data_IF_437874892762
#
_entry.id   IF_437874892762
#
_cell.length_a   1.000
_cell.length_b   1.000
_cell.length_c   1.000
_cell.angle_alpha   90.00
_cell.angle_beta   90.00
_cell.angle_gamma   90.00
#
_symmetry.space_group_name_H-M   'P 1'
#
loop_
_entity.id
_entity.type
_entity.pdbx_description
1 polymer ?
#
# COMPACT_ATOMS: atom_id res chain seq x y z
N UNK A 1 -10.34 18.61 -11.31
CA UNK A 1 -8.93 18.66 -11.20
C UNK A 1 -8.43 17.66 -10.75
N UNK A 2 -8.33 16.79 -11.43
CA UNK A 2 -7.30 15.67 -10.66
C UNK A 2 -5.94 15.74 -10.77
N UNK A 3 -5.73 16.70 -9.06
CA UNK A 3 -4.24 16.91 -8.89
C UNK A 3 -3.44 16.05 -8.60
N UNK A 4 -2.38 15.45 -9.73
CA UNK A 4 -1.70 14.32 -10.00
C UNK A 4 -0.82 14.38 -8.36
N UNK A 5 -1.04 13.85 -7.22
CA UNK A 5 -0.22 13.43 -6.37
C UNK A 5 1.07 13.24 -6.67
N UNK A 6 1.85 14.55 -6.95
CA UNK A 6 3.60 13.97 -7.20
C UNK A 6 4.22 14.22 -5.70
N UNK A 7 4.19 12.77 -5.70
CA UNK A 7 5.38 12.66 -4.46
C UNK A 7 6.55 12.78 -4.66
N UNK A 8 7.21 13.38 -4.54
CA UNK A 8 8.96 13.02 -4.52
C UNK A 8 9.22 11.51 -4.57
N UNK A 9 9.51 10.55 -5.36
CA UNK A 9 9.75 9.16 -4.93
C UNK A 9 10.68 8.72 -4.10
N UNK A 10 12.09 10.42 -4.19
CA UNK A 10 13.03 9.93 -3.77
C UNK A 10 13.14 9.60 -1.86
N UNK A 11 11.80 10.04 -1.29
CA UNK A 11 11.95 10.21 0.51
C UNK A 11 10.87 8.67 0.09
N UNK A 12 9.73 8.08 -0.63
CA UNK A 12 9.55 7.07 0.01
C UNK A 12 10.42 5.74 0.28
N UNK A 13 10.59 5.27 1.50
CA UNK A 13 11.57 4.02 2.08
C UNK A 13 10.69 2.98 1.76
N UNK A 14 9.22 2.95 2.00
CA UNK A 14 8.44 1.91 1.57
C UNK A 14 6.85 2.02 1.06
N UNK A 15 6.03 1.09 0.59
CA UNK A 15 5.17 1.34 0.06
C UNK A 15 4.23 -0.12 0.15
N UNK A 16 3.02 0.38 0.63
CA UNK A 16 2.13 -1.28 0.69
C UNK A 16 0.76 -0.98 0.50
N UNK A 17 0.46 -2.11 -0.59
CA UNK A 17 -0.45 -1.94 -1.58
C UNK A 17 -0.96 -3.56 -1.91
N UNK A 18 -2.18 -3.89 -2.00
CA UNK A 18 -2.34 -4.56 -2.86
C UNK A 18 -2.65 -4.27 -4.15
N UNK A 19 -2.65 -5.08 -4.99
CA UNK A 19 -2.99 -5.15 -6.63
C UNK A 19 -4.15 -5.78 -6.70
N UNK A 20 -5.04 -5.32 -7.44
CA UNK A 20 -6.31 -6.45 -7.94
C UNK A 20 -5.76 -6.96 -9.31
N UNK A 21 -6.73 -7.57 -9.85
CA UNK A 21 -7.00 -8.12 -11.42
C UNK A 21 -6.21 -7.39 -12.62
N UNK A 22 -6.02 -5.95 -12.79
CA UNK A 22 -5.19 -5.22 -13.63
C UNK A 22 -4.33 -4.69 -12.87
N UNK A 23 -3.36 -5.18 -12.22
CA UNK A 23 -2.30 -4.81 -11.49
C UNK A 23 -2.64 -3.31 -11.02
N UNK A 24 -3.33 -3.05 -11.03
CA UNK A 24 -3.93 -1.66 -10.07
C UNK A 24 -4.37 -1.42 -8.94
N UNK A 25 -4.39 -0.51 -7.90
CA UNK A 25 -4.12 -0.73 -6.55
C UNK A 25 -5.42 -0.96 -6.14
N UNK A 26 -5.94 -1.45 -4.82
CA UNK A 26 -7.15 -2.29 -4.50
C UNK A 26 -7.01 -1.90 -2.92
N UNK A 27 -7.72 -1.15 -2.21
CA UNK A 27 -8.43 -1.23 -0.90
C UNK A 27 -7.45 0.34 -0.57
N UNK A 28 -6.77 0.09 0.68
CA UNK A 28 -5.82 0.86 1.06
C UNK A 28 -4.51 0.49 0.83
N UNK A 29 -4.03 2.05 0.59
CA UNK A 29 -2.42 1.85 0.43
C UNK A 29 -1.56 2.74 1.46
N UNK A 30 -0.32 2.18 1.76
CA UNK A 30 0.15 3.14 2.78
C UNK A 30 1.42 3.06 1.88
N UNK A 31 2.22 4.66 2.14
CA UNK A 31 3.16 4.84 1.95
C UNK A 31 3.76 5.03 3.25
N UNK A 32 4.85 4.63 2.87
CA UNK A 32 6.01 5.23 4.53
C UNK A 32 7.24 6.48 4.05
N UNK A 33 7.65 7.41 4.48
CA UNK A 33 8.00 8.16 4.25
C UNK A 33 9.20 7.84 4.96
N UNK A 34 10.49 8.62 4.04
CA UNK A 34 12.07 8.66 5.19
C UNK A 34 11.97 9.76 6.29
N UNK A 35 11.54 10.85 6.26
CA UNK A 35 10.74 11.83 7.46
C UNK A 35 10.21 11.15 8.37
N UNK A 36 9.97 9.64 8.53
CA UNK A 36 8.74 8.86 9.39
C UNK A 36 7.19 10.09 9.34
N UNK A 37 6.47 10.59 8.57
CA UNK A 37 5.26 10.55 7.82
C UNK A 37 4.64 9.27 7.04
N UNK A 38 3.83 8.89 6.62
CA UNK A 38 3.12 8.48 6.00
C UNK A 38 2.01 8.50 5.42
N UNK A 39 1.78 8.06 4.20
CA UNK A 39 0.52 8.46 3.41
C UNK A 39 -0.26 7.23 3.40
N UNK A 40 -1.77 7.87 3.70
CA UNK A 40 -2.50 6.71 3.40
C UNK A 40 -4.05 7.01 2.36
N UNK A 41 -3.62 6.04 1.53
CA UNK A 41 -4.99 6.85 0.67
C UNK A 41 -5.76 5.37 0.05
N UNK A 42 -6.99 5.69 0.05
CA UNK A 42 -8.12 4.67 -0.52
C UNK A 42 -8.43 4.84 -2.10
N UNK A 43 -8.24 3.39 -2.63
CA UNK A 43 -8.42 3.17 -3.99
C UNK A 43 -9.28 2.07 -4.06
N UNK A 44 -10.09 1.76 -5.44
CA UNK A 44 -10.89 0.73 -5.82
C UNK A 44 -10.39 0.80 -7.18
N UNK A 45 -9.89 -0.58 -8.03
CA UNK A 45 -8.73 -0.70 -8.93
C UNK A 45 -8.49 0.27 -10.05
N UNK A 46 -7.66 0.92 -9.16
CA UNK A 46 -6.95 1.90 -9.46
C UNK A 46 -7.28 3.70 -9.31
N UNK A 47 -8.86 3.49 -8.94
CA UNK A 47 -9.61 4.69 -8.77
C UNK A 47 -9.25 5.52 -7.19
N UNK A 48 -9.02 6.93 -7.23
CA UNK A 48 -9.10 7.11 -6.09
C UNK A 48 -10.19 7.47 -5.66
N UNK A 49 -10.54 6.88 -4.42
CA UNK A 49 -11.59 6.84 -3.45
C UNK A 49 -12.34 8.14 -2.71
N UNK A 50 -11.44 9.05 -3.16
CA UNK A 50 -11.27 10.50 -2.21
C UNK A 50 -11.69 10.30 -0.94
N UNK A 51 -10.65 9.43 -0.05
CA UNK A 51 -10.43 9.07 1.33
C UNK A 51 -8.80 8.99 1.09
N UNK A 52 -8.32 9.70 2.30
CA UNK A 52 -6.60 9.68 2.64
C UNK A 52 -6.27 10.38 3.43
N UNK A 53 -4.99 10.06 3.99
CA UNK A 53 -4.64 11.18 5.19
C UNK A 53 -2.89 11.22 4.83
N UNK A 54 -2.49 12.50 5.20
CA UNK A 54 -0.79 12.55 5.32
C UNK A 54 -1.17 12.41 6.84
N UNK A 55 -0.02 11.81 7.40
CA UNK A 55 -0.08 11.80 9.56
C UNK A 55 1.37 11.63 9.15
N UNK A 56 1.90 11.86 10.83
CA UNK A 56 3.32 11.72 11.86
C UNK A 56 2.79 10.49 12.60
N UNK A 57 3.88 10.53 13.37
CA UNK A 57 3.71 9.95 14.98
C UNK A 57 3.30 10.82 15.87
N UNK A 58 2.60 11.89 15.75
CA UNK A 58 1.95 12.43 16.46
C UNK A 58 0.49 13.31 16.17
N UNK A 59 -0.14 13.40 14.96
CA UNK A 59 -0.84 14.35 14.29
C UNK A 59 -1.16 14.23 12.75
N UNK A 60 -2.21 14.02 12.24
CA UNK A 60 -3.04 14.23 11.14
C UNK A 60 -2.45 15.69 10.25
N UNK A 61 -1.70 15.33 9.33
CA UNK A 61 -0.86 16.60 8.45
C UNK A 61 -2.08 16.81 7.56
N UNK A 62 -2.23 16.25 6.54
CA UNK A 62 -3.02 16.54 5.75
C UNK A 62 -4.40 15.23 5.45
N UNK A 63 -5.91 16.08 4.89
CA UNK A 63 -6.61 15.05 4.96
C UNK A 63 -6.87 15.26 3.35
N UNK A 64 -7.04 13.47 2.51
CA UNK A 64 -7.82 13.95 0.91
C UNK A 64 -8.29 13.70 1.14
N UNK A 65 -9.65 14.81 0.02
CA UNK A 65 -10.96 13.70 -0.62
C UNK A 65 -11.90 14.24 0.74
N UNK A 66 -12.93 13.90 0.89
CA UNK A 66 -13.60 13.50 1.08
C UNK A 66 -14.44 14.34 2.29
N UNK A 67 -15.27 15.33 2.54
CA UNK A 67 -15.28 16.36 3.64
C UNK A 67 -15.74 16.27 4.49
N UNK A 68 -15.62 14.78 4.93
CA UNK A 68 -16.77 14.04 5.79
C UNK A 68 -15.94 13.11 6.96
N UNK A 69 -15.83 13.12 8.19
CA UNK A 69 -14.99 12.57 8.73
C UNK A 69 -15.50 11.81 9.78
N UNK A 70 -16.23 10.33 9.91
CA UNK A 70 -17.50 9.88 10.76
C UNK A 70 -18.86 11.58 10.57
N UNK A 71 -19.42 12.29 11.55
CA UNK A 71 -20.01 13.01 11.63
C UNK A 71 -19.72 14.65 11.47
N UNK A 72 -18.54 15.19 11.61
CA UNK A 72 -18.19 16.03 11.41
C UNK A 72 -17.68 16.70 10.34
N UNK A 73 -17.71 17.41 9.22
CA UNK A 73 -17.48 17.59 8.41
C UNK A 73 -16.68 18.74 8.08
N UNK A 74 -15.53 18.56 7.61
CA UNK A 74 -14.16 19.23 7.37
C UNK A 74 -13.92 19.90 6.15
N UNK A 75 -13.76 21.34 5.67
CA UNK A 75 -13.28 21.91 4.32
C UNK A 75 -11.53 22.07 4.28
N UNK A 76 -11.07 21.64 3.25
CA UNK A 76 -9.40 22.02 2.99
C UNK A 76 -8.88 23.20 3.28
N UNK A 77 -9.81 24.59 3.27
CA UNK A 77 -9.62 25.80 3.26
C UNK A 77 -9.39 26.38 5.05
N UNK A 78 -10.16 24.90 5.71
CA UNK A 78 -10.29 25.24 7.10
C UNK A 78 -8.83 24.55 7.85
N UNK A 79 -7.60 25.18 8.26
CA UNK A 79 -6.72 24.59 8.94
C UNK A 79 -7.06 23.82 10.03
N UNK A 80 -6.21 22.57 9.73
CA UNK A 80 -6.35 21.91 11.27
C UNK A 80 -6.37 22.54 12.29
N UNK A 81 -7.07 23.14 12.92
CA UNK A 81 -6.74 24.15 13.96
C UNK A 81 -7.68 24.00 15.24
N UNK A 82 -8.65 23.04 14.50
CA UNK A 82 -9.80 22.91 15.64
C UNK A 82 -9.44 21.71 16.49
N UNK A 83 -8.16 21.00 15.90
CA UNK A 83 -7.86 19.68 17.00
C UNK A 83 -7.13 20.07 18.69
N UNK A 84 -7.55 19.56 19.70
CA UNK A 84 -7.83 19.81 20.94
C UNK A 84 -7.20 18.18 21.80
N UNK A 85 -6.90 18.99 22.96
CA UNK A 85 -6.44 17.80 23.64
C UNK A 85 -7.77 17.92 24.21
N UNK A 86 -8.43 16.42 24.60
CA UNK A 86 -9.41 16.03 24.73
C UNK A 86 -9.85 14.17 24.81
N UNK A 87 -10.92 14.55 25.47
CA UNK A 87 -11.88 12.90 25.88
C UNK A 87 -12.71 12.30 25.15
N UNK A 88 -12.86 11.50 24.70
CA UNK A 88 -14.12 11.05 23.78
C UNK A 88 -14.56 9.47 24.55
N UNK A 89 -16.19 9.42 25.24
CA UNK A 89 -16.49 8.02 25.41
C UNK A 89 -17.31 7.71 24.47
N UNK A 90 -17.56 6.53 24.23
CA UNK A 90 -18.48 5.69 23.75
C UNK A 90 -19.40 5.25 24.54
N UNK A 91 -20.87 5.22 23.98
CA UNK A 91 -21.65 4.77 25.27
C UNK A 91 -21.83 3.40 25.98
N UNK A 92 -20.84 2.68 25.55
CA UNK A 92 -20.53 1.26 25.90
C UNK A 92 -19.33 1.01 26.79
N UNK A 93 -18.94 2.40 26.91
CA UNK A 93 -17.52 2.35 28.21
C UNK A 93 -15.95 2.69 27.22
N UNK A 94 -15.78 2.05 25.88
CA UNK A 94 -14.40 2.55 25.43
C UNK A 94 -14.15 4.42 25.25
N UNK A 95 -13.03 4.42 25.67
CA UNK A 95 -12.48 6.05 25.59
C UNK A 95 -11.24 6.03 24.52
N UNK A 96 -11.24 7.35 24.51
CA UNK A 96 -10.00 7.94 24.10
C UNK A 96 -9.43 8.77 24.33
N UNK A 97 -8.43 8.97 25.06
CA UNK A 97 -7.45 10.44 25.28
C UNK A 97 -6.80 10.76 24.62
N UNK A 98 -6.55 12.09 23.90
CA UNK A 98 -5.56 12.70 22.60
C UNK A 98 -5.67 13.88 22.19
N UNK A 99 -5.61 13.70 20.94
CA UNK A 99 -6.43 14.94 19.78
C UNK A 99 -7.92 14.24 19.33
N UNK A 100 -8.05 15.36 19.27
CA UNK A 100 -9.58 15.41 18.66
C UNK A 100 -10.26 16.86 18.27
N UNK A 101 -10.99 15.71 16.66
CA UNK A 101 -11.49 17.29 16.18
C UNK A 101 -12.36 17.40 16.47
N UNK A 102 -13.20 18.78 16.82
CA UNK A 102 -14.11 18.53 17.25
C UNK A 102 -15.33 20.01 16.31
N UNK A 103 -16.57 19.78 16.42
CA UNK A 103 -17.81 20.71 15.91
C UNK A 103 -19.30 20.63 16.42
N UNK A 104 -19.31 21.39 17.02
CA UNK A 104 -21.04 21.68 17.73
C UNK A 104 -21.11 20.91 18.85
N UNK A 105 -20.09 20.96 19.67
CA UNK A 105 -20.05 19.85 20.97
C UNK A 105 -19.83 17.80 20.76
N UNK A 106 -19.60 17.62 19.34
CA UNK A 106 -19.38 16.50 18.99
C UNK A 106 -18.23 16.17 18.74
N UNK A 107 -17.25 15.63 19.35
CA UNK A 107 -15.89 15.24 19.20
C UNK A 107 -15.72 13.69 18.75
N UNK A 108 -14.72 13.59 17.76
CA UNK A 108 -14.14 12.57 17.04
C UNK A 108 -12.06 12.35 17.60
N UNK A 109 -12.13 11.24 17.99
CA UNK A 109 -10.21 11.00 17.75
C UNK A 109 -9.50 11.19 16.32
N UNK A 110 -8.91 12.17 16.35
CA UNK A 110 -8.28 12.96 15.04
C UNK A 110 -6.42 13.46 15.51
N UNK A 111 -6.01 12.17 15.43
CA UNK A 111 -4.53 12.57 15.68
C UNK A 111 -3.83 10.91 16.97
N UNK A 112 -2.87 11.47 17.51
CA UNK A 112 -1.83 11.08 18.39
C UNK A 112 -2.99 10.57 19.32
N UNK A 113 -3.18 9.45 20.64
CA UNK A 113 -4.03 9.64 21.66
C UNK A 113 -3.71 8.07 22.24
N UNK A 114 -4.65 7.96 23.41
CA UNK A 114 -4.48 6.86 23.79
C UNK A 114 -6.17 5.84 24.03
N UNK A 115 -6.19 5.14 23.87
CA UNK A 115 -7.35 4.24 23.58
C UNK A 115 -7.49 2.82 24.80
N UNK A 116 -8.85 3.32 25.29
CA UNK A 116 -8.97 2.51 26.78
C UNK A 116 -10.01 1.51 26.13
N UNK A 117 -10.43 0.33 26.62
CA UNK A 117 -11.13 -0.60 26.52
C UNK A 117 -12.96 0.00 27.64
N UNK A 118 -14.15 -1.05 27.89
CA UNK A 118 -15.02 -0.52 28.58
C UNK A 118 -14.57 -1.16 30.17
N UNK A 119 -13.21 -2.01 30.19
CA UNK A 119 -12.58 -2.03 31.80
C UNK A 119 -11.40 -1.14 32.02
N UNK A 120 -11.89 -0.26 30.70
CA UNK A 120 -10.36 0.92 31.39
C UNK A 120 -8.95 0.37 30.92
N UNK A 121 -8.74 -0.56 30.72
CA UNK A 121 -7.49 -1.20 30.27
C UNK A 121 -7.11 -0.47 29.06
N UNK A 122 -5.55 -0.13 29.13
CA UNK A 122 -5.02 0.92 27.54
C UNK A 122 -4.74 -0.50 26.71
N UNK A 123 -5.65 0.26 25.79
CA UNK A 123 -5.35 -0.93 24.19
C UNK A 123 -4.70 -0.83 23.13
N UNK A 124 -4.18 0.87 23.07
CA UNK A 124 -3.62 1.14 22.19
C UNK A 124 -3.04 2.73 22.42
N UNK A 125 -2.10 2.84 21.90
CA UNK A 125 -1.34 4.09 21.59
C UNK A 125 -0.93 4.74 20.13
N UNK A 126 -1.44 5.66 19.51
CA UNK A 126 -1.06 6.30 18.17
C UNK A 126 -1.92 7.09 17.40
N UNK A 127 -1.62 7.00 16.58
CA UNK A 127 -2.63 7.75 15.49
C UNK A 127 -4.56 7.05 15.31
N UNK A 128 -5.14 7.54 15.80
CA UNK A 128 -6.62 7.60 15.41
C UNK A 128 -7.43 8.69 14.81
N UNK A 129 -8.29 7.97 14.22
CA UNK A 129 -9.42 9.07 12.80
C UNK A 129 -10.22 8.17 13.00
N UNK A 130 -11.30 8.89 13.78
CA UNK A 130 -12.67 8.42 13.83
C UNK A 130 -13.10 6.86 14.30
N UNK A 131 -11.96 6.74 15.53
CA UNK A 131 -12.11 5.29 16.25
C UNK A 131 -11.43 4.21 15.32
N UNK A 132 -10.51 4.53 14.10
CA UNK A 132 -10.06 4.09 13.56
C UNK A 132 -8.37 4.17 13.32
N UNK A 133 -7.34 2.79 13.98
CA UNK A 133 -5.76 2.56 13.94
C UNK A 133 -5.39 3.24 12.91
N UNK A 134 -4.34 4.34 12.28
CA UNK A 134 -3.91 4.35 10.98
C UNK A 134 -2.33 5.02 11.22
N UNK A 135 -1.53 4.87 10.87
CA UNK A 135 -0.21 5.28 10.89
C UNK A 135 0.76 4.10 11.93
N UNK A 136 1.63 4.57 12.47
CA UNK A 136 2.69 3.68 13.17
C UNK A 136 1.82 4.01 14.86
N UNK A 137 1.36 3.16 15.60
CA UNK A 137 1.34 2.76 16.73
C UNK A 137 1.48 1.54 17.07
N UNK A 138 1.09 1.48 18.89
CA UNK A 138 1.52 0.52 20.08
C UNK A 138 0.53 0.06 20.40
N UNK A 139 -0.02 -1.46 20.27
CA UNK A 139 -1.55 -1.93 20.84
C UNK A 139 -0.70 -2.83 22.03
N UNK A 140 -1.32 -3.36 22.99
CA UNK A 140 -1.21 -3.46 24.23
C UNK A 140 -2.10 -4.57 24.64
N UNK A 141 -1.80 -6.18 25.15
CA UNK A 141 -2.58 -7.04 25.94
C UNK A 141 -2.91 -6.53 26.91
N UNK A 142 -4.01 -6.94 27.79
CA UNK A 142 -4.87 -6.74 29.16
C UNK A 142 -4.14 -6.74 30.41
N UNK A 143 -2.67 -7.19 30.27
CA UNK A 143 -1.77 -6.82 31.32
C UNK A 143 -1.11 -5.87 31.26
N UNK A 144 -0.87 -4.98 29.97
CA UNK A 144 -0.17 -4.06 29.74
C UNK A 144 1.02 -3.86 29.35
N UNK A 145 1.26 -5.48 28.85
CA UNK A 145 2.41 -5.67 27.92
C UNK A 145 1.94 -5.30 26.20
N UNK A 146 3.35 -4.82 25.65
CA UNK A 146 2.91 -4.73 24.21
C UNK A 146 2.48 -6.03 23.57
N UNK A 147 1.29 -5.81 22.85
CA UNK A 147 0.95 -6.94 22.06
C UNK A 147 1.59 -6.72 20.43
N UNK A 148 1.61 -5.19 19.80
CA UNK A 148 1.74 -5.24 18.24
C UNK A 148 2.53 -4.25 18.27
N UNK A 149 3.58 -3.78 17.81
CA UNK A 149 3.95 -2.35 17.65
C UNK A 149 4.11 -2.44 15.72
N UNK A 150 3.90 -1.25 15.18
CA UNK A 150 3.93 -1.35 13.53
C UNK A 150 3.12 -0.36 13.16
N UNK A 151 2.56 -0.71 11.63
CA UNK A 151 1.77 0.17 11.35
C UNK A 151 0.49 -0.04 11.43
N UNK A 152 -0.58 0.52 10.77
CA UNK A 152 -1.94 0.57 11.39
C UNK A 152 -2.47 1.27 9.90
N UNK A 153 -3.56 0.61 9.28
CA UNK A 153 -4.23 1.21 8.20
C UNK A 153 -5.65 0.85 8.54
N UNK A 154 -6.65 1.73 8.64
CA UNK A 154 -8.45 1.37 8.92
C UNK A 154 -8.83 0.60 9.69
N UNK A 155 -8.12 0.69 11.17
CA UNK A 155 -8.27 -0.47 11.72
C UNK A 155 -7.20 -1.77 11.79
N UNK A 156 -6.79 -2.03 11.16
CA UNK A 156 -6.54 -3.31 10.35
C UNK A 156 -4.43 -3.17 11.25
N UNK A 157 -3.99 -3.96 11.40
CA UNK A 157 -2.14 -3.96 11.19
C UNK A 157 -1.82 -4.11 9.65
N UNK A 158 -1.05 -2.91 9.28
CA UNK A 158 -1.05 -3.25 7.63
C UNK A 158 0.61 -2.35 7.60
N UNK A 159 1.49 -3.04 7.42
CA UNK A 159 3.16 -2.23 7.58
C UNK A 159 4.16 -3.77 7.88
N UNK A 160 5.09 -3.19 7.98
CA UNK A 160 5.80 -3.87 8.75
C UNK A 160 5.74 -3.86 10.25
N UNK A 161 5.43 -4.72 10.72
CA UNK A 161 5.32 -4.69 12.51
C UNK A 161 5.69 -6.12 13.43
N UNK A 162 5.42 -5.94 14.81
CA UNK A 162 6.19 -6.59 15.25
C UNK A 162 5.15 -7.12 16.42
N UNK A 163 4.85 -8.31 16.67
CA UNK A 163 4.25 -9.31 17.57
C UNK A 163 4.86 -9.53 18.57
N UNK A 164 4.25 -9.36 20.18
CA UNK A 164 4.47 -9.96 21.04
C UNK A 164 4.02 -10.68 22.30
N UNK A 165 4.22 -11.45 22.93
CA UNK A 165 3.26 -12.21 23.38
C UNK A 165 3.02 -11.64 25.08
N UNK A 166 1.71 -12.09 25.73
CA UNK A 166 1.81 -11.47 27.21
C UNK A 166 2.96 -11.55 27.54
N UNK A 167 4.35 -12.21 27.73
CA UNK A 167 5.32 -12.19 28.69
C UNK A 167 6.43 -11.14 28.25
N UNK A 168 6.30 -10.01 26.94
CA UNK A 168 6.78 -9.59 26.32
C UNK A 168 7.89 -9.78 25.63
N UNK A 169 7.71 -11.08 25.25
CA UNK A 169 8.41 -11.78 24.59
C UNK A 169 8.13 -11.93 22.39
N UNK A 170 9.24 -11.61 21.98
CA UNK A 170 8.98 -11.30 20.82
C UNK A 170 8.72 -12.90 19.86
N UNK A 171 6.90 -12.82 19.13
CA UNK A 171 6.76 -13.76 18.56
C UNK A 171 6.70 -14.02 16.96
N UNK A 172 6.57 -12.51 16.50
CA UNK A 172 6.94 -12.80 15.01
C UNK A 172 7.44 -10.89 14.54
N UNK A 173 7.75 -10.89 13.40
CA UNK A 173 8.09 -9.95 12.82
C UNK A 173 7.95 -10.01 11.30
N UNK A 174 7.32 -9.67 10.93
CA UNK A 174 6.70 -9.50 9.43
C UNK A 174 6.30 -8.28 8.62
N UNK A 175 5.66 -8.77 7.47
CA UNK A 175 4.56 -7.59 6.68
C UNK A 175 3.17 -8.01 6.92
N UNK A 176 2.31 -7.01 7.44
CA UNK A 176 0.95 -7.46 6.98
C UNK A 176 0.10 -6.61 6.19
N UNK A 177 -0.76 -7.12 5.34
CA UNK A 177 -1.70 -5.97 4.74
C UNK A 177 -3.26 -6.80 5.22
N UNK A 178 -4.40 -5.32 5.17
CA UNK A 178 -5.03 -5.83 6.26
C UNK A 178 -5.35 -6.52 7.52
N UNK A 179 -4.75 -6.34 8.18
CA UNK A 179 -4.69 -7.56 8.91
C UNK A 179 -4.10 -8.96 8.53
N UNK A 180 -3.68 -9.30 7.73
CA UNK A 180 -3.34 -10.64 6.89
C UNK A 180 -1.60 -10.92 7.29
N UNK A 181 -1.04 -11.59 7.82
CA UNK A 181 0.38 -11.88 8.28
C UNK A 181 0.47 -12.01 6.27
N UNK A 182 1.79 -11.30 5.78
CA UNK A 182 2.92 -11.91 4.75
C UNK A 182 3.91 -12.17 4.95
N UNK A 183 4.29 -13.19 4.83
CA UNK A 183 5.79 -13.59 5.16
C UNK A 183 6.57 -12.14 4.41
N UNK A 184 7.65 -11.91 4.81
CA UNK A 184 8.32 -11.11 4.27
C UNK A 184 9.29 -11.36 3.03
N UNK A 185 8.79 -12.88 2.24
CA UNK A 185 8.95 -13.28 1.15
C UNK A 185 8.72 -12.05 0.11
N UNK A 186 9.48 -11.46 -0.36
CA UNK A 186 9.52 -10.33 -1.67
C UNK A 186 9.17 -10.87 -2.90
N UNK A 187 8.61 -12.25 -3.20
CA UNK A 187 8.58 -12.99 -3.93
C UNK A 187 6.59 -13.03 -4.37
N UNK A 188 6.23 -12.49 -5.71
CA UNK A 188 5.01 -13.29 -5.98
C UNK A 188 4.92 -14.24 -6.71
N UNK A 189 4.49 -15.37 -6.65
CA UNK A 189 4.47 -16.59 -7.84
C UNK A 189 2.97 -17.17 -7.73
N UNK A 190 2.79 -16.66 -9.34
CA UNK A 190 1.33 -17.62 -9.49
C UNK A 190 0.63 -16.42 -10.97
N UNK A 191 -0.23 -16.75 -11.06
CA UNK A 191 -1.01 -16.30 -12.35
C UNK A 191 -1.46 -14.71 -12.73
N UNK A 192 -1.52 -14.14 -11.48
CA UNK A 192 -2.27 -13.01 -11.05
C UNK A 192 -3.80 -12.87 -10.63
N UNK A 193 -4.22 -13.90 -10.28
CA UNK A 193 -5.14 -13.85 -9.77
C UNK A 193 -5.58 -13.95 -8.42
N UNK A 194 -4.23 -13.72 -7.72
CA UNK A 194 -4.26 -13.27 -6.27
C UNK A 194 -3.43 -12.46 -5.61
N UNK A 195 -4.17 -11.41 -4.96
CA UNK A 195 -3.23 -9.94 -4.22
C UNK A 195 -1.52 -10.22 -4.70
N UNK A 196 -1.19 -8.74 -4.71
CA UNK A 196 0.03 -8.63 -4.85
C UNK A 196 0.37 -7.67 -4.38
N UNK A 197 1.85 -7.73 -3.48
CA UNK A 197 2.06 -6.36 -2.74
C UNK A 197 2.90 -5.67 -3.43
N UNK A 198 2.45 -4.60 -3.50
CA UNK A 198 3.38 -3.25 -4.28
C UNK A 198 5.27 -3.25 -3.46
N UNK A 199 5.27 -3.84 -2.03
CA UNK A 199 6.31 -4.25 -1.72
C UNK A 199 8.01 -5.04 -2.44
N UNK A 200 6.91 -6.27 -3.07
CA UNK A 200 7.61 -7.49 -4.00
C UNK A 200 8.82 -6.79 -4.43
N UNK A 201 9.98 -8.00 -4.26
CA UNK A 201 11.14 -7.38 -4.90
C UNK A 201 11.56 -8.49 -6.05
N UNK A 202 10.69 -9.82 -6.33
CA UNK A 202 10.68 -10.89 -7.25
C UNK A 202 9.20 -10.79 -7.74
N UNK A 203 8.80 -10.68 -8.93
CA UNK A 203 7.60 -10.90 -9.48
C UNK A 203 7.71 -12.12 -10.66
N UNK A 204 7.27 -13.16 -10.15
CA UNK A 204 7.35 -14.43 -10.91
C UNK A 204 5.43 -14.92 -11.51
N UNK A 205 5.21 -14.91 -12.61
CA UNK A 205 3.68 -15.05 -13.44
C UNK A 205 3.93 -16.52 -14.00
N UNK A 206 3.51 -17.18 -13.82
CA UNK A 206 3.03 -18.50 -14.59
C UNK A 206 2.51 -18.22 -15.97
N UNK A 207 2.71 -19.52 -16.99
CA UNK A 207 1.95 -19.21 -18.12
C UNK A 207 0.73 -19.43 -18.31
N UNK A 208 0.30 -18.88 -19.26
CA UNK A 208 -0.88 -18.37 -19.61
C UNK A 208 -1.61 -17.40 -18.22
N UNK A 209 -0.94 -16.36 -17.26
CA UNK A 209 -1.41 -15.44 -16.69
C UNK A 209 -3.15 -14.55 -16.65
N UNK A 210 -3.81 -14.56 -15.89
CA UNK A 210 -4.84 -13.76 -15.97
C UNK A 210 -5.00 -12.03 -16.18
N UNK A 211 -3.62 -11.63 -15.93
CA UNK A 211 -3.32 -10.14 -16.45
C UNK A 211 -3.19 -10.07 -17.60
N UNK A 212 -4.34 -9.16 -18.05
CA UNK A 212 -4.29 -8.21 -19.35
C UNK A 212 -3.73 -6.85 -19.25
N UNK A 213 -3.36 -6.38 -18.57
CA UNK A 213 -2.80 -4.89 -18.45
C UNK A 213 -1.45 -5.10 -17.79
N UNK A 214 0.14 -4.39 -18.59
CA UNK A 214 1.01 -4.33 -18.21
C UNK A 214 1.52 -2.71 -17.66
N UNK A 215 1.34 -2.89 -16.47
CA UNK A 215 1.84 -1.57 -15.22
C UNK A 215 3.10 -1.91 -14.62
N UNK A 216 4.34 -1.98 -14.42
CA UNK A 216 4.95 -1.89 -13.16
C UNK A 216 5.33 -0.99 -12.51
N UNK A 217 5.10 0.61 -12.97
CA UNK A 217 5.78 1.75 -12.47
C UNK A 217 5.40 1.92 -10.46
N UNK A 218 4.50 1.15 -10.14
CA UNK A 218 4.28 1.23 -8.88
C UNK A 218 4.98 0.35 -7.88
N UNK A 219 6.22 -0.78 -8.79
CA UNK A 219 6.63 -1.57 -8.13
C UNK A 219 8.05 -1.27 -7.68
N UNK A 220 8.39 0.06 -7.48
CA UNK A 220 9.63 0.10 -7.00
C UNK A 220 11.16 -0.76 -6.22
N UNK A 221 10.32 -1.33 -5.38
CA UNK A 221 11.06 -2.41 -5.07
C UNK A 221 11.46 -3.66 -6.05
N UNK A 222 11.08 -3.56 -7.09
CA UNK A 222 10.84 -5.15 -7.84
C UNK A 222 12.73 -5.15 -8.25
N UNK A 223 13.24 -5.98 -7.84
CA UNK A 223 14.73 -6.66 -8.28
C UNK A 223 14.20 -8.00 -9.46
N UNK A 224 13.74 -8.76 -9.24
CA UNK A 224 13.20 -9.95 -10.96
C UNK A 224 11.85 -9.62 -10.87
N UNK A 225 12.09 -9.65 -12.54
CA UNK A 225 10.55 -10.19 -13.08
C UNK A 225 10.64 -11.48 -13.88
N UNK A 226 10.61 -12.48 -13.76
CA UNK A 226 10.06 -13.52 -14.42
C UNK A 226 8.41 -13.63 -15.09
N UNK A 227 8.17 -13.72 -16.10
CA UNK A 227 6.78 -13.44 -17.01
C UNK A 227 7.12 -15.39 -17.48
N UNK A 228 6.24 -16.09 -17.50
CA UNK A 228 5.99 -16.70 -17.71
C UNK A 228 5.49 -17.02 -19.70
N UNK A 229 5.17 -18.31 -20.03
CA UNK A 229 4.89 -18.22 -21.60
C UNK A 229 3.03 -17.77 -21.98
N UNK A 230 3.22 -17.36 -23.42
CA UNK A 230 1.81 -16.84 -23.04
C UNK A 230 1.12 -16.10 -22.79
N UNK A 231 1.79 -15.13 -22.16
CA UNK A 231 1.29 -14.06 -21.01
C UNK A 231 0.99 -12.31 -21.73
N UNK A 232 0.10 -11.80 -21.94
CA UNK A 232 0.11 -10.72 -21.88
C UNK A 232 -0.28 -10.29 -24.03
N UNK A 233 -1.33 -11.19 -24.06
CA UNK A 233 -1.59 -10.87 -25.53
C UNK A 233 -2.04 -9.64 -26.49
N UNK A 234 -3.07 -8.97 -25.58
CA UNK A 234 -3.21 -7.93 -25.82
C UNK A 234 -2.53 -6.69 -25.43
N UNK A 235 -1.41 -6.26 -24.89
CA UNK A 235 -0.31 -5.54 -24.05
C UNK A 235 0.54 -5.28 -25.83
N UNK A 236 0.09 -4.15 -26.01
CA UNK A 236 0.83 -3.33 -26.92
C UNK A 236 2.03 -2.79 -27.06
N UNK A 237 2.35 -2.01 -26.01
CA UNK A 237 3.79 -1.78 -25.44
C UNK A 237 4.20 -2.58 -24.47
N UNK A 238 5.35 -3.67 -24.35
CA UNK A 238 5.87 -3.28 -22.79
C UNK A 238 6.68 -2.32 -22.38
N UNK A 239 6.53 -1.57 -21.36
CA UNK A 239 7.49 -0.67 -21.09
C UNK A 239 7.65 -0.83 -19.24
N UNK A 240 9.07 -0.95 -18.91
CA UNK A 240 9.76 -0.50 -17.67
C UNK A 240 10.50 1.03 -17.91
N UNK A 241 10.47 1.89 -16.67
CA UNK A 241 11.11 3.43 -16.37
C UNK A 241 10.99 3.27 -15.05
N UNK A 242 12.33 3.43 -15.01
CA UNK A 242 12.88 4.49 -13.74
C UNK A 242 12.78 2.68 -12.34
N UNK A 243 12.76 1.53 -12.67
CA UNK A 243 12.90 0.47 -11.34
C UNK A 243 14.34 0.51 -11.26
N UNK A 244 14.47 1.12 -10.75
CA UNK A 244 16.32 1.44 -10.32
C UNK A 244 16.85 0.64 -9.76
N UNK A 245 16.26 -0.57 -8.79
CA UNK A 245 16.56 -2.26 -8.21
C UNK A 245 16.37 -3.18 -9.32
N UNK A 246 15.85 -2.99 -10.38
CA UNK A 246 15.53 -4.38 -10.96
C UNK A 246 16.51 -5.05 -11.81
N UNK A 247 17.42 -5.53 -11.34
CA UNK A 247 18.67 -6.52 -11.82
C UNK A 247 17.97 -7.49 -12.66
N UNK A 248 17.03 -8.45 -13.39
CA UNK A 248 16.58 -9.28 -13.90
C UNK A 248 15.53 -9.36 -14.47
N UNK A 249 15.20 -9.27 -15.79
CA UNK A 249 13.92 -9.78 -16.91
C UNK A 249 13.84 -11.34 -17.30
N UNK A 250 12.91 -11.95 -17.45
CA UNK A 250 12.58 -13.46 -17.90
C UNK A 250 11.65 -13.14 -18.39
N UNK A 251 11.27 -13.25 -19.87
CA UNK A 251 9.98 -13.17 -20.45
C UNK A 251 9.96 -14.78 -21.11
N UNK A 252 8.70 -15.42 -21.03
CA UNK A 252 8.41 -16.52 -21.57
C UNK A 252 8.02 -17.08 -23.34
N UNK A 253 8.19 -17.56 -24.01
CA UNK A 253 7.68 -17.63 -25.26
C UNK A 253 6.44 -17.43 -25.24
N UNK A 254 6.24 -16.43 -26.51
CA UNK A 254 5.14 -15.43 -27.29
C UNK A 254 4.23 -15.00 -26.08
N UNK A 255 4.83 -14.51 -24.76
CA UNK A 255 4.34 -13.56 -24.20
C UNK A 255 4.36 -12.37 -25.08
N UNK A 256 3.41 -11.08 -24.95
CA UNK A 256 3.37 -9.82 -25.24
C UNK A 256 3.08 -10.39 -27.20
N UNK A 257 2.46 -11.82 -27.40
CA UNK A 257 2.40 -11.67 -28.82
C UNK A 257 1.17 -11.98 -29.39
N UNK A 258 0.38 -11.21 -29.83
CA UNK A 258 -0.89 -11.66 -30.42
C UNK A 258 -1.41 -12.41 -31.49
N UNK A 259 -0.19 -13.03 -32.44
CA UNK A 259 -0.40 -13.66 -33.98
C UNK A 259 0.33 -14.79 -33.60
N UNK A 260 -0.02 -15.80 -32.81
CA UNK A 260 1.37 -17.07 -32.79
C UNK A 260 1.47 -17.34 -33.96
N UNK A 261 0.75 -17.61 -35.22
CA UNK A 261 0.80 -18.13 -36.45
C UNK A 261 0.98 -17.17 -37.79
N UNK A 262 1.48 -15.96 -37.90
CA UNK A 262 1.25 -14.85 -38.83
C UNK A 262 3.03 -14.89 -38.46
N UNK A 263 3.63 -14.87 -39.53
CA UNK A 263 4.80 -14.38 -40.08
C UNK A 263 5.05 -12.97 -40.10
N UNK A 264 4.34 -11.97 -40.02
CA UNK A 264 4.48 -10.53 -40.44
C UNK A 264 4.70 -9.94 -38.81
N UNK A 265 5.78 -8.94 -39.02
CA UNK A 265 6.34 -7.98 -37.87
C UNK A 265 4.59 -7.32 -37.14
N UNK A 266 4.32 -6.69 -36.32
CA UNK A 266 3.49 -5.71 -35.75
C UNK A 266 4.22 -4.87 -35.53
N UNK A 267 4.02 -3.76 -36.51
CA UNK A 267 5.05 -2.32 -36.21
C UNK A 267 4.02 -1.09 -35.00
N UNK A 268 2.83 -2.22 -34.76
CA UNK A 268 2.42 -1.60 -33.44
C UNK A 268 2.96 -1.88 -32.23
N UNK A 269 3.25 -3.02 -31.84
CA UNK A 269 4.08 -3.14 -30.68
C UNK A 269 5.14 -2.49 -30.46
N UNK A 270 5.60 -2.49 -29.64
CA UNK A 270 6.96 -1.68 -28.86
C UNK A 270 7.35 -1.83 -27.35
N UNK A 271 8.72 -2.40 -27.53
CA UNK A 271 9.50 -2.96 -26.08
C UNK A 271 10.34 -1.64 -25.53
N UNK A 272 10.34 -1.41 -24.24
CA UNK A 272 10.87 0.10 -23.36
C UNK A 272 11.46 -0.67 -22.25
N UNK A 273 12.69 -0.38 -22.08
CA UNK A 273 13.36 -0.96 -20.72
C UNK A 273 14.11 0.80 -20.65
N UNK A 274 13.83 1.90 -20.02
CA UNK A 274 14.22 3.03 -19.61
C UNK A 274 14.46 3.25 -18.19
N UNK A 275 15.80 3.90 -17.73
CA UNK A 275 16.12 4.44 -16.82
C UNK A 275 16.24 3.29 -15.66
N UNK A 276 16.92 2.24 -16.39
CA UNK A 276 16.93 0.72 -15.06
C UNK A 276 18.53 0.12 -14.46
N UNK A 277 18.67 1.12 -13.95
CA UNK A 277 20.43 1.21 -13.58
C UNK A 277 21.15 -0.08 -13.22
N UNK A 278 20.23 -0.81 -11.97
CA UNK A 278 20.87 -1.61 -11.69
C UNK A 278 20.88 -3.02 -12.63
N UNK A 279 19.98 -3.03 -13.66
CA UNK A 279 19.81 -3.77 -14.91
C UNK A 279 20.97 -4.96 -15.32
N UNK A 280 20.86 -6.28 -14.85
CA UNK A 280 22.18 -7.01 -15.34
C UNK A 280 21.94 -7.93 -16.39
N UNK A 281 20.43 -8.22 -16.65
CA UNK A 281 20.25 -9.43 -17.48
C UNK A 281 18.90 -9.59 -18.18
N UNK A 282 18.15 -9.80 -18.86
CA UNK A 282 17.45 -9.75 -20.18
C UNK A 282 17.50 -10.94 -20.51
N UNK A 283 16.65 -11.77 -20.54
CA UNK A 283 16.65 -13.13 -21.41
C UNK A 283 14.71 -13.06 -21.59
N UNK A 284 14.93 -12.95 -23.21
CA UNK A 284 13.35 -13.24 -23.98
C UNK A 284 13.46 -14.39 -24.69
N UNK A 285 12.40 -15.49 -24.35
CA UNK A 285 11.97 -16.30 -25.06
C UNK A 285 11.53 -16.34 -26.42
N UNK A 286 11.40 -17.09 -27.22
CA UNK A 286 11.66 -16.59 -28.70
C UNK A 286 10.02 -15.85 -29.05
N UNK A 287 10.03 -14.85 -29.43
CA UNK A 287 8.58 -13.97 -29.69
C UNK A 287 8.54 -14.07 -31.38
N UNK A 288 7.70 -14.47 -32.08
CA UNK A 288 7.34 -14.63 -33.20
C UNK A 288 7.26 -13.09 -33.46
N UNK A 289 6.85 -12.35 -32.93
CA UNK A 289 6.07 -10.57 -33.84
C UNK A 289 6.90 -9.53 -33.26
N UNK A 290 7.65 -9.08 -31.90
CA UNK A 290 8.47 -8.05 -31.90
C UNK A 290 9.27 -7.04 -32.39
N UNK A 291 9.72 -6.46 -33.41
CA UNK A 291 10.51 -5.55 -33.89
C UNK A 291 11.29 -4.69 -32.84
N UNK A 292 12.67 -5.23 -32.59
CA UNK A 292 13.01 -4.78 -31.68
C UNK A 292 13.69 -2.89 -32.19
#
# INVERSE_FOLDING_TARGET
>A
MQGLLIFDNSIIQSAQACLGKKVKPNGWILLIMSNRECVVLQFNNGVFMNQGFVVNEQKVLKVFGNHQIGAISYNEEQAIEVVVEGIVDLDHGSRFEGLVLTENKLGIPFGYGEMYDDDGFLVYKGIMINWKRFGYGTSYHNNGCIEYEGYWCDDNRFGIGIVYNRYGKLVNECEWYNGIESDIEEIYEGDGSKPMNIGMKHLKLSDNCVLVDWDVSLLYNLESIEIGNDCFESVKTFQIDGLNRLKTIKIGQNSFTQKKNDSGSDNSKSFHILNCESLKSIQIGVLKSISC
#
